data_IF_744674063192
#
_entry.id   IF_744674063192
#
_cell.length_a   1.000
_cell.length_b   1.000
_cell.length_c   1.000
_cell.angle_alpha   90.00
_cell.angle_beta   90.00
_cell.angle_gamma   90.00
#
_symmetry.space_group_name_H-M   'P 1'
#
loop_
_entity.id
_entity.type
_entity.pdbx_description
1 polymer ?
#
# COMPACT_ATOMS: atom_id res chain seq x y z
N UNK A 1 23.97 9.17 4.77
CA UNK A 1 22.92 9.78 4.14
C UNK A 1 23.66 9.87 2.87
N UNK A 2 23.66 9.11 1.88
CA UNK A 2 24.23 8.86 0.35
C UNK A 2 23.59 9.60 -1.02
N UNK A 3 22.46 9.71 -0.27
CA UNK A 3 21.62 9.80 -1.60
C UNK A 3 21.65 11.53 -2.15
N UNK A 4 21.19 11.00 -3.44
CA UNK A 4 21.55 11.98 -4.82
C UNK A 4 20.40 11.92 -5.32
N UNK A 5 20.79 12.95 -6.89
CA UNK A 5 19.52 12.72 -7.66
C UNK A 5 19.36 11.45 -8.35
N UNK A 6 19.77 10.82 -8.47
CA UNK A 6 19.23 9.52 -9.48
C UNK A 6 19.19 8.09 -7.95
N UNK A 7 19.09 8.74 -6.62
CA UNK A 7 18.14 7.49 -6.03
C UNK A 7 18.74 7.89 -4.46
N UNK A 8 17.48 6.86 -3.77
CA UNK A 8 17.98 7.00 -2.10
C UNK A 8 18.76 5.93 -1.85
N UNK A 9 19.83 6.84 -1.31
CA UNK A 9 20.79 5.56 -0.38
C UNK A 9 21.24 5.65 1.41
N UNK A 10 20.96 4.76 1.91
CA UNK A 10 21.40 4.78 3.27
C UNK A 10 22.47 4.33 4.23
N UNK A 11 23.72 4.69 3.91
CA UNK A 11 24.58 4.20 5.03
C UNK A 11 24.94 3.97 6.13
N UNK A 12 24.50 2.57 6.60
CA UNK A 12 24.77 2.30 7.86
C UNK A 12 25.76 1.27 8.23
N UNK A 13 27.04 2.02 8.94
CA UNK A 13 28.49 1.72 9.22
C UNK A 13 27.95 0.76 10.43
N UNK A 14 28.63 -0.24 10.73
CA UNK A 14 28.58 -1.32 11.95
C UNK A 14 29.66 -1.47 12.32
N UNK A 15 30.03 -1.77 13.79
CA UNK A 15 31.27 -2.21 14.58
C UNK A 15 31.42 -3.37 13.56
N UNK A 16 33.22 -3.30 13.54
CA UNK A 16 34.09 -4.86 13.28
C UNK A 16 33.77 -6.11 13.72
N UNK A 17 32.93 -5.88 15.18
CA UNK A 17 32.74 -6.84 15.84
C UNK A 17 31.23 -6.91 16.31
N UNK A 18 30.27 -6.67 15.52
CA UNK A 18 28.76 -6.11 15.61
C UNK A 18 28.28 -7.75 15.39
N UNK A 19 27.07 -8.30 15.40
CA UNK A 19 26.32 -8.96 14.71
C UNK A 19 25.46 -8.27 14.27
N UNK A 20 25.40 -8.35 12.96
CA UNK A 20 24.63 -7.66 11.77
C UNK A 20 22.80 -8.20 11.78
N UNK A 21 22.84 -9.17 11.88
CA UNK A 21 21.52 -9.85 12.24
C UNK A 21 20.78 -9.06 13.15
N UNK A 22 21.16 -9.32 14.93
CA UNK A 22 20.95 -8.60 15.96
C UNK A 22 20.50 -6.84 15.60
N UNK A 23 21.76 -6.38 14.92
CA UNK A 23 21.22 -4.92 14.61
C UNK A 23 20.25 -4.79 13.46
N UNK A 24 20.24 -5.67 12.73
CA UNK A 24 19.11 -5.21 11.57
C UNK A 24 17.63 -5.44 12.21
N UNK A 25 17.52 -7.09 12.99
CA UNK A 25 15.79 -7.24 13.63
C UNK A 25 15.62 -5.97 14.45
N UNK A 26 17.03 -5.66 15.22
CA UNK A 26 16.48 -4.76 16.28
C UNK A 26 15.55 -3.18 15.75
N UNK A 27 16.97 -2.84 14.17
CA UNK A 27 15.78 -1.41 13.37
C UNK A 27 14.68 -1.87 12.75
N UNK A 28 14.58 -3.05 12.27
CA UNK A 28 12.84 -3.44 11.69
C UNK A 28 12.17 -3.58 12.61
N UNK A 29 12.15 -3.56 14.07
CA UNK A 29 11.26 -3.64 15.42
C UNK A 29 11.00 -2.24 16.36
N UNK A 30 11.97 -1.61 16.16
CA UNK A 30 12.35 0.02 16.96
C UNK A 30 12.27 1.01 16.05
N UNK A 31 12.59 1.17 14.84
CA UNK A 31 12.43 2.24 13.82
C UNK A 31 11.11 1.69 12.46
N UNK A 32 11.00 2.47 11.82
CA UNK A 32 9.97 2.76 10.96
C UNK A 32 10.89 2.48 9.62
N UNK A 33 11.82 1.14 9.48
CA UNK A 33 12.82 0.44 8.84
C UNK A 33 11.43 -0.29 8.19
N UNK A 34 10.93 -0.96 8.79
CA UNK A 34 9.89 -1.62 8.62
C UNK A 34 8.32 -1.40 9.41
N UNK A 35 7.62 -1.06 8.84
CA UNK A 35 6.44 -0.75 9.47
C UNK A 35 4.94 -1.91 9.26
N UNK A 36 4.30 -1.78 10.19
CA UNK A 36 2.56 -2.39 9.36
C UNK A 36 1.58 -1.23 8.46
N UNK A 37 1.97 -2.18 7.61
CA UNK A 37 0.20 -1.04 6.67
C UNK A 37 -1.23 -1.70 7.19
N UNK A 38 -1.97 -1.14 7.64
CA UNK A 38 -3.28 -1.67 7.95
C UNK A 38 -4.05 -0.95 6.66
N UNK A 39 -4.84 -1.99 6.40
CA UNK A 39 -6.11 -1.98 5.18
C UNK A 39 -7.36 -1.44 5.91
N UNK A 40 -8.00 -0.34 5.45
CA UNK A 40 -9.15 -0.23 5.77
C UNK A 40 -10.12 0.48 4.65
N UNK A 41 -10.78 -0.68 3.58
CA UNK A 41 -11.22 -0.10 2.61
C UNK A 41 -12.65 0.41 3.28
N UNK A 42 -12.68 1.68 2.99
CA UNK A 42 -14.59 2.17 3.24
C UNK A 42 -14.41 2.91 2.35
N UNK A 43 -15.33 2.55 1.75
CA UNK A 43 -15.95 3.27 0.47
C UNK A 43 -17.38 3.98 -0.16
N UNK A 44 -17.86 4.77 -0.56
CA UNK A 44 -19.56 5.16 -0.80
C UNK A 44 -19.83 3.73 -1.62
N UNK A 45 -20.91 2.99 -1.31
CA UNK A 45 -21.62 2.48 -2.42
C UNK A 45 -22.83 2.23 -1.89
N UNK A 46 -23.77 2.59 -3.11
CA UNK A 46 -25.10 3.03 -2.84
C UNK A 46 -25.60 4.41 -2.02
N UNK A 47 -24.78 5.32 -2.20
CA UNK A 47 -24.91 6.62 -1.50
C UNK A 47 -24.52 6.23 0.39
N UNK A 48 -24.35 4.62 0.81
CA UNK A 48 -23.64 4.89 2.12
C UNK A 48 -22.42 4.14 2.29
N UNK A 49 -21.67 4.54 3.45
CA UNK A 49 -20.34 4.12 3.24
C UNK A 49 -20.35 2.72 3.57
N UNK A 50 -19.64 2.26 3.32
CA UNK A 50 -19.47 0.50 3.28
C UNK A 50 -17.75 0.07 3.76
N UNK A 51 -17.80 -0.89 4.49
CA UNK A 51 -16.33 -1.46 4.43
C UNK A 51 -16.11 -2.60 3.44
N UNK A 52 -15.19 -2.45 2.81
CA UNK A 52 -15.80 -3.79 1.68
C UNK A 52 -14.22 -4.31 1.23
N UNK A 53 -14.65 -5.38 0.65
CA UNK A 53 -13.24 -6.03 0.16
C UNK A 53 -12.70 -6.20 -1.25
N UNK A 54 -12.22 -6.62 -2.08
CA UNK A 54 -12.02 -6.95 -3.29
C UNK A 54 -12.82 -6.92 -4.29
N UNK A 55 -13.60 -8.36 -4.19
CA UNK A 55 -14.77 -8.63 -4.50
C UNK A 55 -16.01 -7.45 -4.70
N UNK A 56 -16.68 -6.68 -3.44
CA UNK A 56 -17.55 -6.29 -3.97
C UNK A 56 -17.03 -5.24 -4.92
N UNK A 57 -15.40 -4.33 -4.87
CA UNK A 57 -15.17 -3.48 -5.59
C UNK A 57 -15.09 -3.62 -6.95
N UNK A 58 -14.67 -5.08 -7.38
CA UNK A 58 -14.60 -5.57 -8.83
C UNK A 58 -16.09 -5.53 -9.46
N UNK A 59 -16.65 -6.16 -8.49
CA UNK A 59 -18.47 -6.47 -9.01
C UNK A 59 -19.14 -4.94 -9.26
N UNK A 60 -19.02 -3.87 -8.26
CA UNK A 60 -19.61 -2.13 -8.35
C UNK A 60 -19.18 -1.91 -9.50
N UNK A 61 -17.61 -1.73 -9.75
CA UNK A 61 -16.98 -1.47 -10.89
C UNK A 61 -17.70 -2.37 -12.20
N UNK A 62 -17.69 -3.51 -12.63
CA UNK A 62 -18.56 -4.43 -13.57
C UNK A 62 -19.88 -3.56 -13.58
N UNK A 63 -20.59 -3.61 -12.95
CA UNK A 63 -22.04 -2.71 -12.83
C UNK A 63 -21.84 -1.39 -13.24
N UNK A 64 -21.18 -0.98 -12.63
CA UNK A 64 -20.90 0.40 -13.68
C UNK A 64 -20.50 0.52 -14.80
N UNK A 65 -19.51 -0.23 -15.15
CA UNK A 65 -19.03 -0.12 -16.66
C UNK A 65 -20.14 -0.84 -17.42
N UNK A 66 -21.01 -1.54 -17.46
CA UNK A 66 -22.47 -1.69 -17.43
C UNK A 66 -23.30 -0.95 -18.32
N UNK A 67 -23.37 -0.63 -16.88
CA UNK A 67 -24.29 0.74 -17.38
C UNK A 67 -24.02 1.83 -18.53
N UNK A 68 -22.59 2.42 -18.31
CA UNK A 68 -22.04 3.30 -19.30
C UNK A 68 -21.68 2.75 -20.78
N UNK A 69 -21.56 1.14 -20.89
CA UNK A 69 -21.59 0.81 -22.11
C UNK A 69 -23.30 0.57 -22.76
N UNK A 70 -24.46 0.55 -21.62
CA UNK A 70 -25.49 0.90 -22.18
C UNK A 70 -26.05 1.79 -22.47
N UNK A 71 -25.94 2.74 -21.56
CA UNK A 71 -25.94 4.24 -22.18
C UNK A 71 -25.68 4.71 -23.53
N UNK A 72 -23.80 4.66 -23.80
CA UNK A 72 -23.39 4.60 -25.16
C UNK A 72 -23.93 3.97 -25.71
N UNK A 73 -24.47 2.86 -25.88
CA UNK A 73 -24.82 2.17 -27.23
C UNK A 73 -26.43 2.68 -27.58
N UNK A 74 -27.09 2.96 -26.81
CA UNK A 74 -28.24 3.77 -26.78
C UNK A 74 -28.56 5.26 -27.57
N UNK A 75 -27.08 5.67 -27.80
CA UNK A 75 -26.99 7.50 -27.93
C UNK A 75 -25.95 7.22 -29.44
#
# INVERSE_FOLDING_TARGET
>A
DESDRDGLRIAIELKKDANTELVLNYLFKYTDLQINYNFNMVAIDNFTPRQIGIVPILSSYIAHRREVILARSRF
#
